data_IF_994261247413
#
_entry.id   IF_994261247413
#
_cell.length_a   1.000
_cell.length_b   1.000
_cell.length_c   1.000
_cell.angle_alpha   90.00
_cell.angle_beta   90.00
_cell.angle_gamma   90.00
#
_symmetry.space_group_name_H-M   'P 1'
#
loop_
_entity.id
_entity.type
_entity.pdbx_description
1 polymer ?
#
# COMPACT_ATOMS: atom_id res chain seq x y z
N UNK A 1 33.88 -53.93 0.19
CA UNK A 1 33.25 -53.72 -1.53
C UNK A 1 32.27 -52.91 -0.65
N UNK A 2 32.49 -51.92 -1.34
CA UNK A 2 31.85 -50.22 -1.25
C UNK A 2 30.37 -50.89 -2.33
N UNK A 3 29.36 -49.68 -1.78
CA UNK A 3 28.22 -49.56 -2.28
C UNK A 3 27.84 -47.92 -1.42
N UNK A 4 28.40 -47.04 -1.84
CA UNK A 4 27.76 -45.63 -2.45
C UNK A 4 26.41 -45.65 -2.71
N UNK A 5 25.16 -44.77 -2.01
CA UNK A 5 24.50 -43.84 -2.46
C UNK A 5 23.78 -43.09 -1.48
N UNK A 6 23.33 -42.33 -1.76
CA UNK A 6 22.89 -41.02 -2.98
C UNK A 6 23.12 -39.92 -2.98
N UNK A 7 23.92 -38.82 -3.40
CA UNK A 7 23.50 -37.75 -3.93
C UNK A 7 23.35 -36.37 -2.48
N UNK A 8 24.15 -35.81 -2.27
CA UNK A 8 23.78 -34.50 -1.28
C UNK A 8 23.44 -33.74 -2.21
N UNK A 9 22.04 -33.42 -2.52
CA UNK A 9 21.01 -32.54 -3.01
C UNK A 9 21.42 -31.70 -2.63
N UNK A 10 22.34 -30.33 -2.57
CA UNK A 10 22.74 -29.04 -2.59
C UNK A 10 21.14 -28.72 -3.28
N UNK A 11 20.24 -27.96 -2.37
CA UNK A 11 19.20 -27.35 -3.01
C UNK A 11 20.03 -25.77 -3.28
N UNK A 12 20.21 -25.56 -4.87
CA UNK A 12 20.22 -24.36 -5.48
C UNK A 12 19.23 -23.87 -4.84
N UNK A 13 19.55 -22.92 -3.84
CA UNK A 13 19.12 -21.87 -3.29
C UNK A 13 18.39 -20.83 -4.31
N UNK A 14 17.39 -21.29 -5.05
CA UNK A 14 16.85 -20.14 -6.03
C UNK A 14 16.46 -19.07 -5.30
N UNK A 15 16.98 -17.98 -5.74
CA UNK A 15 16.36 -16.87 -4.70
C UNK A 15 14.75 -16.52 -5.64
N UNK A 16 14.06 -17.24 -4.90
CA UNK A 16 12.79 -16.85 -5.18
C UNK A 16 12.30 -15.16 -5.30
N UNK A 17 11.65 -15.03 -6.32
CA UNK A 17 11.14 -13.32 -6.30
C UNK A 17 9.64 -13.75 -5.32
N UNK A 18 9.99 -12.36 -4.88
CA UNK A 18 8.60 -12.21 -3.55
C UNK A 18 7.79 -11.35 -4.17
N UNK A 19 6.67 -11.42 -3.55
CA UNK A 19 5.71 -10.39 -3.44
C UNK A 19 6.23 -9.19 -3.56
N UNK A 20 7.18 -8.83 -2.51
CA UNK A 20 7.14 -7.95 -1.86
C UNK A 20 8.47 -7.12 -3.02
N UNK A 21 9.48 -7.78 -3.97
CA UNK A 21 10.15 -7.48 -5.02
C UNK A 21 9.23 -6.85 -6.43
N UNK A 22 8.06 -7.92 -6.64
CA UNK A 22 7.08 -7.36 -7.16
C UNK A 22 6.42 -6.10 -7.30
N UNK A 23 6.15 -5.64 -6.39
CA UNK A 23 5.53 -4.69 -5.60
C UNK A 23 6.33 -3.02 -5.35
N UNK A 24 7.75 -3.39 -5.30
CA UNK A 24 9.04 -2.45 -5.76
C UNK A 24 9.07 -2.33 -6.90
N UNK A 25 9.37 -3.11 -8.12
CA UNK A 25 9.35 -3.04 -9.32
C UNK A 25 8.19 -1.69 -9.51
N UNK A 26 7.17 -2.79 -9.25
CA UNK A 26 6.05 -1.84 -9.99
C UNK A 26 5.94 -0.57 -9.35
N UNK A 27 6.48 0.06 -8.37
CA UNK A 27 6.09 1.31 -7.46
C UNK A 27 7.30 2.13 -8.55
N UNK A 28 8.73 1.67 -8.66
CA UNK A 28 9.37 1.88 -9.60
C UNK A 28 9.08 2.46 -11.02
N UNK A 29 8.03 1.43 -11.40
CA UNK A 29 7.50 1.62 -12.82
C UNK A 29 6.03 2.81 -12.69
N UNK A 30 5.64 2.84 -11.53
CA UNK A 30 4.57 3.79 -11.06
C UNK A 30 5.57 4.90 -11.28
N UNK A 31 6.73 5.42 -10.72
CA UNK A 31 7.35 6.78 -10.96
C UNK A 31 7.95 7.10 -11.96
N UNK A 32 8.25 5.86 -13.29
CA UNK A 32 8.60 6.02 -14.14
C UNK A 32 7.65 6.39 -14.97
N UNK A 33 6.61 6.24 -15.25
CA UNK A 33 5.40 6.50 -15.83
C UNK A 33 4.76 8.02 -15.56
N UNK A 34 5.00 7.89 -14.32
CA UNK A 34 4.11 10.01 -14.02
C UNK A 34 5.25 10.30 -14.19
N UNK A 35 7.30 10.16 -14.17
CA UNK A 35 8.15 10.88 -15.04
C UNK A 35 7.68 11.28 -16.05
N UNK A 36 7.78 10.48 -17.24
CA UNK A 36 7.00 10.40 -18.61
C UNK A 36 5.94 10.81 -19.00
N UNK A 37 4.81 10.95 -18.08
CA UNK A 37 4.04 12.14 -18.15
C UNK A 37 4.41 13.51 -18.14
N UNK A 38 5.07 13.61 -16.89
CA UNK A 38 6.07 15.42 -17.02
C UNK A 38 6.60 15.79 -18.42
N UNK A 39 7.42 14.35 -18.74
CA UNK A 39 8.20 15.15 -20.28
C UNK A 39 7.66 15.19 -21.04
N UNK A 40 6.37 14.04 -20.96
CA UNK A 40 5.61 14.44 -22.67
C UNK A 40 4.68 15.53 -22.47
N UNK A 41 4.04 15.94 -21.59
CA UNK A 41 2.55 16.98 -21.59
C UNK A 41 3.35 18.17 -21.17
N UNK A 42 4.39 18.22 -20.49
CA UNK A 42 5.01 19.10 -19.83
C UNK A 42 4.32 19.66 -18.33
N UNK A 43 5.33 20.28 -16.96
CA UNK A 43 4.52 20.49 -16.03
C UNK A 43 3.86 22.12 -15.73
N UNK A 44 3.30 22.74 -16.07
CA UNK A 44 2.58 23.80 -16.67
C UNK A 44 1.95 24.68 -15.22
N UNK A 45 0.84 23.83 -14.18
CA UNK A 45 -0.14 23.81 -13.53
C UNK A 45 0.26 23.37 -12.30
N UNK A 46 -0.43 23.91 -11.49
CA UNK A 46 -0.41 23.52 -10.17
C UNK A 46 -1.05 21.95 -9.71
N UNK A 47 -2.01 21.58 -10.57
CA UNK A 47 -2.60 20.15 -10.72
C UNK A 47 -1.26 19.50 -11.12
N UNK A 48 -0.33 19.53 -12.02
CA UNK A 48 0.31 18.90 -12.27
C UNK A 48 1.56 18.44 -11.40
N UNK A 49 1.83 19.18 -10.63
CA UNK A 49 2.96 19.93 -9.59
C UNK A 49 2.69 19.21 -8.28
N UNK A 50 1.31 19.24 -7.81
CA UNK A 50 0.99 18.41 -6.86
C UNK A 50 0.84 17.03 -6.81
N UNK A 51 0.38 16.64 -8.18
CA UNK A 51 -0.37 14.90 -8.11
C UNK A 51 1.18 14.55 -8.19
N UNK A 52 2.70 15.48 -8.80
CA UNK A 52 3.41 14.37 -9.17
C UNK A 52 4.14 14.22 -7.17
N UNK A 53 4.35 15.72 -6.86
CA UNK A 53 4.65 15.63 -5.61
C UNK A 53 4.27 14.86 -4.36
N UNK A 54 2.94 14.43 -4.58
CA UNK A 54 1.91 13.25 -3.61
C UNK A 54 2.25 12.01 -4.37
N UNK A 55 1.92 11.37 -5.00
CA UNK A 55 1.95 10.23 -5.81
C UNK A 55 3.45 9.58 -5.46
N UNK A 56 4.50 10.48 -5.88
CA UNK A 56 6.31 10.40 -5.92
C UNK A 56 6.67 10.08 -4.87
N UNK A 57 6.18 11.29 -4.09
CA UNK A 57 6.36 10.76 -2.22
C UNK A 57 5.96 9.88 -1.61
N UNK A 58 4.73 9.04 -2.32
CA UNK A 58 4.02 8.43 -1.64
C UNK A 58 4.85 6.92 -2.06
N UNK A 59 5.17 6.84 -2.92
CA UNK A 59 6.27 5.93 -3.94
C UNK A 59 7.81 6.02 -2.86
N UNK A 60 8.48 7.12 -2.81
CA UNK A 60 9.57 7.24 -1.87
C UNK A 60 9.34 6.36 -0.43
N UNK A 61 8.32 7.07 -0.06
CA UNK A 61 8.21 6.81 1.55
C UNK A 61 7.71 4.91 1.43
N UNK A 62 7.07 4.32 0.64
CA UNK A 62 7.53 3.06 1.07
C UNK A 62 8.57 2.00 0.25
N UNK A 63 10.03 2.62 0.06
CA UNK A 63 11.25 2.42 0.16
C UNK A 63 11.77 3.61 1.16
N UNK A 64 11.52 3.97 2.05
CA UNK A 64 12.59 4.97 2.65
C UNK A 64 11.79 3.77 4.04
N UNK A 65 10.45 3.70 4.13
CA UNK A 65 9.71 2.74 5.38
C UNK A 65 10.75 1.29 5.31
N UNK A 66 10.88 1.31 4.34
CA UNK A 66 12.04 -0.32 4.22
C UNK A 66 12.87 -0.13 4.60
N UNK A 67 13.42 0.74 4.23
CA UNK A 67 15.36 1.41 5.06
C UNK A 67 15.49 1.69 5.94
N UNK A 68 14.20 2.17 6.85
CA UNK A 68 14.44 2.28 8.53
C UNK A 68 13.81 1.48 9.20
N UNK A 69 13.22 0.66 8.89
CA UNK A 69 12.51 -0.98 9.56
C UNK A 69 12.62 -2.38 8.59
N UNK A 70 14.48 -2.53 8.71
CA UNK A 70 14.54 -3.29 8.31
C UNK A 70 13.92 -4.90 8.55
N UNK A 71 13.66 -4.96 9.74
CA UNK A 71 13.23 -6.33 10.27
C UNK A 71 11.86 -6.12 10.16
N UNK A 72 10.88 -5.15 9.62
CA UNK A 72 9.55 -5.02 9.17
C UNK A 72 9.36 -5.65 7.55
N UNK A 73 10.43 -5.56 6.91
CA UNK A 73 10.95 -5.40 5.20
C UNK A 73 10.99 -7.08 5.45
N UNK A 74 11.53 -7.72 6.06
CA UNK A 74 11.64 -9.29 6.19
C UNK A 74 10.21 -10.21 6.40
N UNK A 75 9.61 -9.08 7.07
CA UNK A 75 7.91 -9.92 7.05
C UNK A 75 6.41 -8.88 6.38
N UNK A 76 7.40 -8.13 5.64
CA UNK A 76 6.61 -8.00 4.50
C UNK A 76 6.20 -8.44 3.35
N UNK A 77 5.08 -9.21 2.88
CA UNK A 77 4.81 -9.48 1.26
C UNK A 77 6.20 -10.45 1.33
N UNK A 78 6.66 -11.73 2.19
CA UNK A 78 7.90 -12.26 1.64
C UNK A 78 7.52 -13.69 0.94
N UNK A 79 6.28 -14.21 0.41
CA UNK A 79 5.36 -15.36 -0.40
C UNK A 79 5.95 -15.05 -1.41
N UNK A 80 6.49 -16.39 -2.19
CA UNK A 80 6.82 -16.40 -3.46
C UNK A 80 6.02 -15.62 -4.42
N UNK A 81 6.17 -15.23 -5.78
CA UNK A 81 5.23 -15.04 -6.39
C UNK A 81 5.47 -15.66 -7.69
N UNK A 82 4.22 -16.13 -8.14
CA UNK A 82 4.67 -16.98 -9.67
C UNK A 82 4.33 -15.59 -10.76
N UNK A 83 5.50 -15.60 -11.94
CA UNK A 83 5.72 -15.38 -12.77
C UNK A 83 4.33 -14.26 -13.39
N UNK A 84 3.15 -15.18 -13.59
CA UNK A 84 1.74 -14.11 -13.64
C UNK A 84 1.48 -13.36 -12.62
N UNK A 85 1.82 -13.88 -11.58
CA UNK A 85 1.31 -12.09 -10.40
C UNK A 85 2.37 -11.76 -10.44
N UNK A 86 3.54 -11.80 -10.93
CA UNK A 86 4.45 -10.76 -11.15
C UNK A 86 4.45 -10.17 -12.21
N UNK A 87 3.83 -10.38 -12.85
CA UNK A 87 3.20 -9.10 -14.36
C UNK A 87 2.19 -8.58 -13.96
N UNK A 88 1.10 -9.18 -13.51
CA UNK A 88 0.02 -8.71 -12.89
C UNK A 88 0.28 -7.29 -11.31
N UNK A 89 0.83 -7.61 -10.95
CA UNK A 89 2.08 -6.75 -9.94
C UNK A 89 2.19 -5.56 -10.80
N UNK A 90 3.09 -5.37 -11.87
CA UNK A 90 3.31 -4.09 -12.59
C UNK A 90 2.47 -3.85 -13.21
N UNK A 91 1.43 -4.40 -14.08
CA UNK A 91 0.45 -3.60 -14.71
C UNK A 91 -0.79 -3.08 -13.74
N UNK A 92 -1.28 -3.91 -12.58
CA UNK A 92 -1.88 -3.35 -11.66
C UNK A 92 -1.41 -1.79 -10.70
N UNK A 93 -0.63 -2.41 -10.12
CA UNK A 93 0.20 -1.29 -9.34
C UNK A 93 1.44 -0.37 -9.81
N UNK A 94 2.35 -1.00 -10.93
CA UNK A 94 2.85 0.34 -11.91
C UNK A 94 2.22 0.52 -12.91
N UNK A 95 1.50 -0.03 -13.69
CA UNK A 95 0.59 1.05 -14.80
C UNK A 95 -0.78 1.97 -14.27
N UNK A 96 -1.61 0.69 -13.73
CA UNK A 96 -3.14 1.27 -13.55
C UNK A 96 -3.07 2.33 -12.40
N UNK A 97 -2.04 2.18 -11.05
CA UNK A 97 -2.16 3.41 -10.05
C UNK A 97 -1.92 4.35 -10.61
N UNK A 98 -0.93 4.75 -11.79
CA UNK A 98 -0.32 5.68 -12.45
C UNK A 98 -1.56 6.37 -13.35
N UNK A 99 -3.06 5.93 -13.83
CA UNK A 99 -3.91 6.11 -13.62
C UNK A 99 -4.63 7.88 -13.71
N UNK A 100 -4.78 8.39 -12.35
CA UNK A 100 -5.24 9.59 -11.46
C UNK A 100 -3.90 10.26 -12.16
N UNK A 101 -3.17 9.70 -12.60
CA UNK A 101 -1.83 10.90 -12.94
C UNK A 101 -2.32 11.07 -14.01
N UNK A 102 -1.98 10.33 -15.26
CA UNK A 102 -2.55 10.49 -16.49
C UNK A 102 -3.47 11.80 -16.69
N UNK A 103 -4.88 11.27 -15.67
CA UNK A 103 -6.18 12.33 -15.80
C UNK A 103 -5.60 13.59 -15.23
N UNK A 104 -5.09 13.59 -14.13
CA UNK A 104 -4.62 15.02 -13.89
C UNK A 104 -3.50 15.90 -15.01
N UNK A 105 -2.95 15.10 -15.51
CA UNK A 105 -2.21 15.84 -16.54
C UNK A 105 -2.90 16.35 -17.76
N UNK A 106 -4.22 15.51 -18.06
CA UNK A 106 -4.87 15.78 -19.00
C UNK A 106 -6.18 16.84 -19.32
N UNK A 107 -6.35 16.85 -17.68
CA UNK A 107 -7.40 17.39 -16.82
C UNK A 107 -6.95 18.83 -17.52
N UNK A 108 -8.14 19.42 -18.62
CA UNK A 108 -7.92 21.22 -18.98
C UNK A 108 -8.56 22.56 -17.13
N UNK A 109 -9.43 21.60 -16.56
CA UNK A 109 -9.93 22.39 -15.90
C UNK A 109 -9.04 22.66 -14.42
N UNK A 110 -9.26 23.79 -14.10
CA UNK A 110 -8.24 24.76 -13.10
C UNK A 110 -8.41 23.57 -11.82
N UNK A 111 -7.37 23.58 -11.48
CA UNK A 111 -7.59 22.73 -10.11
C UNK A 111 -7.91 24.01 -8.88
N UNK A 112 -9.23 23.60 -8.62
CA UNK A 112 -9.97 24.39 -6.93
C UNK A 112 -9.53 24.60 -5.67
N UNK A 113 -9.10 25.57 -5.21
CA UNK A 113 -8.82 25.61 -3.72
C UNK A 113 -9.25 24.71 -3.02
N UNK A 114 -10.57 24.84 -2.92
CA UNK A 114 -11.54 23.34 -2.16
C UNK A 114 -11.03 22.19 -2.40
N UNK A 115 -10.63 21.98 -3.43
CA UNK A 115 -10.25 20.72 -4.04
C UNK A 115 -8.80 20.34 -3.53
N UNK A 116 -7.91 21.46 -3.86
CA UNK A 116 -6.60 21.06 -2.91
C UNK A 116 -6.51 21.02 -1.54
N UNK A 117 -7.11 21.90 -0.97
CA UNK A 117 -6.88 21.80 0.20
C UNK A 117 -7.89 20.39 0.77
N UNK A 118 -8.61 19.80 0.15
CA UNK A 118 -9.36 18.40 0.60
C UNK A 118 -8.67 17.06 0.46
N UNK A 119 -7.54 17.65 -0.42
CA UNK A 119 -6.46 16.30 -1.45
C UNK A 119 -4.96 16.41 -0.68
N UNK A 120 -4.46 17.82 0.18
CA UNK A 120 -4.16 18.07 0.82
C UNK A 120 -3.96 17.31 2.11
N UNK A 121 -5.29 17.56 2.68
CA UNK A 121 -5.71 17.16 4.24
C UNK A 121 -5.47 15.67 3.73
N UNK A 122 -6.60 15.06 3.12
CA UNK A 122 -6.31 13.37 2.69
C UNK A 122 -5.10 12.92 2.94
N UNK A 123 -4.40 13.32 2.22
CA UNK A 123 -2.73 12.83 1.68
C UNK A 123 -2.40 12.89 3.15
N UNK A 124 -2.29 14.01 3.87
CA UNK A 124 -1.28 14.13 4.93
C UNK A 124 -2.10 13.25 6.02
N UNK A 125 -3.16 13.47 6.63
CA UNK A 125 -3.87 12.28 7.47
C UNK A 125 -3.78 11.26 7.44
N UNK A 126 -4.12 10.73 6.01
CA UNK A 126 -4.09 9.33 5.35
C UNK A 126 -2.42 9.06 5.43
N UNK A 127 -1.51 9.53 5.87
CA UNK A 127 -0.11 9.08 5.40
C UNK A 127 0.37 8.81 6.79
N UNK A 128 0.21 9.84 8.20
CA UNK A 128 0.14 10.02 9.32
C UNK A 128 -0.25 8.99 10.03
N UNK A 129 -1.60 8.30 9.79
CA UNK A 129 -2.09 7.73 9.88
C UNK A 129 -1.81 6.20 9.74
N UNK A 130 -1.35 5.85 9.02
CA UNK A 130 -0.73 4.51 8.05
C UNK A 130 0.51 4.43 8.61
N UNK A 131 1.39 5.47 8.56
CA UNK A 131 3.10 5.34 9.13
C UNK A 131 2.36 5.20 10.81
N UNK A 132 1.81 5.94 11.51
CA UNK A 132 1.86 5.84 12.82
C UNK A 132 1.11 4.19 12.98
N UNK A 133 0.79 3.68 12.46
CA UNK A 133 -0.32 2.30 12.59
C UNK A 133 0.89 1.26 12.56
N UNK A 134 1.35 1.73 11.60
CA UNK A 134 2.69 0.70 10.87
C UNK A 134 3.73 0.58 12.05
N UNK A 135 3.98 1.85 12.35
CA UNK A 135 4.93 1.91 13.48
C UNK A 135 4.62 1.13 14.66
N UNK A 136 3.49 2.13 15.38
CA UNK A 136 3.17 1.31 16.58
C UNK A 136 3.28 -0.05 16.51
N UNK A 137 2.48 -0.75 15.51
CA UNK A 137 2.54 -2.46 15.17
C UNK A 137 3.55 -2.94 15.28
N UNK A 138 4.76 -2.86 14.93
CA UNK A 138 5.92 -3.14 14.43
C UNK A 138 6.46 -3.18 15.98
N UNK A 139 6.58 -1.95 16.49
CA UNK A 139 7.43 -1.65 17.49
C UNK A 139 6.56 -3.05 18.50
N UNK A 140 5.28 -2.65 18.48
CA UNK A 140 4.92 -3.47 19.60
C UNK A 140 5.17 -5.24 19.99
N UNK A 141 5.14 -5.93 18.17
CA UNK A 141 5.30 -7.07 18.03
C UNK A 141 6.79 -7.15 18.52
N UNK A 142 7.89 -6.27 18.36
CA UNK A 142 9.13 -6.37 18.30
C UNK A 142 9.81 -6.59 20.14
N UNK A 143 8.46 -5.80 21.03
CA UNK A 143 8.54 -6.12 22.42
C UNK A 143 7.65 -7.50 22.79
N UNK A 144 7.24 -8.04 21.76
CA UNK A 144 6.64 -9.78 21.97
C UNK A 144 5.00 -9.43 21.83
N UNK A 145 4.33 -8.32 22.20
CA UNK A 145 3.03 -8.25 21.91
C UNK A 145 2.03 -9.65 20.87
N UNK A 146 1.53 -10.00 21.55
CA UNK A 146 0.99 -10.96 20.98
C UNK A 146 -0.48 -10.31 19.86
N UNK A 147 -1.04 -9.63 20.22
CA UNK A 147 -2.33 -8.82 19.56
C UNK A 147 -1.99 -7.26 20.05
N UNK A 148 -1.77 -6.35 18.59
CA UNK A 148 -2.14 -5.00 19.19
C UNK A 148 -3.60 -4.63 18.53
N UNK A 149 -3.87 -4.06 20.03
CA UNK A 149 -5.51 -3.36 20.05
C UNK A 149 -5.35 -2.48 20.38
N UNK A 150 -4.63 -1.60 21.21
CA UNK A 150 -4.48 -0.24 21.96
C UNK A 150 -4.01 1.13 20.77
N UNK A 151 -4.22 1.97 21.21
CA UNK A 151 -3.60 3.32 20.40
C UNK A 151 -4.49 3.50 19.34
N UNK A 152 -3.60 3.55 18.35
CA UNK A 152 -4.58 4.17 17.34
C UNK A 152 -5.27 2.68 16.52
N UNK A 153 -4.66 1.07 16.62
CA UNK A 153 -5.64 0.26 16.81
C UNK A 153 -7.10 0.07 17.41
N UNK A 154 -6.89 0.21 18.48
CA UNK A 154 -8.55 0.41 19.09
C UNK A 154 -9.55 1.01 18.32
N UNK A 155 -9.34 2.06 17.22
CA UNK A 155 -9.85 2.70 16.26
C UNK A 155 -11.07 1.68 15.04
N UNK A 156 -9.88 1.04 14.69
CA UNK A 156 -9.96 -0.18 13.70
C UNK A 156 -8.71 -1.21 13.37
N UNK A 157 -9.47 -1.90 13.21
CA UNK A 157 -8.72 -3.63 12.87
C UNK A 157 -7.72 -3.44 11.87
N UNK A 158 -7.84 -2.08 11.12
CA UNK A 158 -7.36 -2.03 9.51
C UNK A 158 -7.01 -0.54 9.33
N UNK A 159 -6.77 0.10 10.15
CA UNK A 159 -6.49 1.67 10.40
C UNK A 159 -5.67 2.10 9.56
N UNK A 160 -4.25 1.13 9.37
CA UNK A 160 -3.47 1.50 8.32
C UNK A 160 -3.98 1.71 6.90
N UNK A 161 -4.92 0.20 6.65
CA UNK A 161 -5.93 0.10 5.06
C UNK A 161 -6.62 1.59 4.82
N UNK A 162 -7.44 2.07 5.94
CA UNK A 162 -7.97 3.02 6.17
C UNK A 162 -7.23 4.29 6.05
N UNK A 163 -6.15 4.57 6.44
CA UNK A 163 -5.10 5.38 5.72
C UNK A 163 -4.67 5.60 4.25
N UNK A 164 -4.13 4.58 3.77
CA UNK A 164 -3.73 4.15 2.03
C UNK A 164 -4.80 4.47 1.51
N UNK A 165 -6.39 3.99 1.98
CA UNK A 165 -7.51 4.75 0.97
C UNK A 165 -7.36 6.10 0.82
N UNK A 166 -7.72 7.14 2.18
CA UNK A 166 -7.34 8.50 2.14
C UNK A 166 -6.24 9.01 1.28
N UNK A 167 -5.21 8.68 1.05
CA UNK A 167 -4.04 9.03 -0.13
C UNK A 167 -4.53 8.86 -1.09
N UNK A 168 -4.87 7.51 -1.58
CA UNK A 168 -5.36 7.48 -2.85
C UNK A 168 -6.88 7.96 -3.25
N UNK A 169 -7.63 7.91 -2.59
CA UNK A 169 -8.68 9.55 -2.80
C UNK A 169 -8.34 10.62 -2.66
N UNK A 170 -7.10 11.22 -2.18
CA UNK A 170 -6.23 12.06 -2.89
C UNK A 170 -5.59 12.51 -4.06
N UNK A 171 -5.13 11.29 -4.51
CA UNK A 171 -4.72 11.69 -5.97
C UNK A 171 -5.96 11.88 -7.01
N UNK A 172 -7.43 10.78 -6.68
CA UNK A 172 -8.21 10.47 -7.65
C UNK A 172 -9.02 12.46 -7.49
N UNK A 173 -8.97 12.79 -5.92
CA UNK A 173 -9.54 14.55 -6.15
C UNK A 173 -8.56 15.38 -7.06
N UNK A 174 -7.15 15.03 -6.88
CA UNK A 174 -6.11 16.13 -7.67
C UNK A 174 -6.18 15.69 -9.06
N UNK A 175 -6.81 14.43 -9.51
CA UNK A 175 -6.88 14.26 -11.02
C UNK A 175 -8.12 15.30 -11.22
N UNK A 176 -9.53 15.23 -10.41
CA UNK A 176 -10.77 16.13 -11.01
C UNK A 176 -11.08 15.17 -11.99
N UNK A 177 -10.90 14.26 -12.17
CA UNK A 177 -11.97 13.46 -12.76
C UNK A 177 -12.60 11.97 -12.36
N UNK A 178 -13.77 11.77 -12.51
CA UNK A 178 -14.50 10.42 -11.90
C UNK A 178 -14.10 9.31 -12.06
N UNK A 179 -12.84 9.24 -13.31
CA UNK A 179 -12.62 7.71 -13.34
C UNK A 179 -11.12 7.60 -12.41
N UNK A 180 -10.57 8.65 -12.22
CA UNK A 180 -9.48 8.90 -11.51
C UNK A 180 -9.83 7.90 -9.88
N UNK A 181 -11.23 7.73 -9.57
CA UNK A 181 -12.11 7.36 -8.16
C UNK A 181 -11.81 5.64 -8.59
N UNK A 182 -11.68 4.82 -9.60
CA UNK A 182 -11.50 3.50 -9.84
C UNK A 182 -10.05 2.73 -9.45
N UNK A 183 -9.05 3.64 -8.79
CA UNK A 183 -7.92 3.01 -8.63
C UNK A 183 -7.94 3.14 -6.76
N UNK A 184 -8.93 4.03 -6.00
CA UNK A 184 -9.51 3.98 -4.55
C UNK A 184 -10.15 2.52 -4.57
N UNK A 185 -11.10 2.66 -5.48
CA UNK A 185 -12.50 1.65 -5.20
C UNK A 185 -12.15 0.04 -5.49
N UNK A 186 -11.10 0.30 -6.48
CA UNK A 186 -11.12 -1.29 -6.32
C UNK A 186 -9.64 -2.05 -5.67
N UNK A 187 -9.17 -0.93 -5.06
CA UNK A 187 -7.68 -1.17 -3.96
C UNK A 187 -8.74 -1.77 -2.61
N UNK A 188 -9.77 -0.77 -2.16
CA UNK A 188 -10.82 -0.96 -1.58
C UNK A 188 -11.41 -2.89 -1.57
N UNK A 189 -11.92 -2.71 -2.79
CA UNK A 189 -12.02 -4.05 -2.98
C UNK A 189 -11.43 -5.53 -2.25
N UNK A 190 -10.42 -5.10 -3.01
CA UNK A 190 -8.83 -6.12 -2.54
C UNK A 190 -8.63 -5.68 -1.24
N UNK A 191 -8.57 -4.87 -0.55
CA UNK A 191 -8.58 -4.73 0.93
C UNK A 191 -9.66 -5.74 1.42
N UNK A 192 -10.85 -5.22 1.49
CA UNK A 192 -12.17 -6.27 1.77
C UNK A 192 -11.91 -7.84 1.61
N UNK A 193 -11.60 -8.03 0.45
CA UNK A 193 -10.91 -9.49 0.49
C UNK A 193 -10.22 -9.88 1.52
N UNK A 194 -8.96 -9.29 1.63
CA UNK A 194 -7.83 -9.41 2.52
C UNK A 194 -8.06 -9.19 4.05
N UNK A 195 -9.09 -8.47 4.18
CA UNK A 195 -9.38 -8.36 5.49
C UNK A 195 -10.09 -9.65 5.65
N UNK A 196 -11.28 -10.08 4.95
CA UNK A 196 -11.97 -11.39 4.98
C UNK A 196 -11.03 -12.40 5.41
N UNK A 197 -10.13 -12.80 4.63
CA UNK A 197 -8.99 -14.02 4.85
C UNK A 197 -8.27 -13.57 5.87
N UNK A 198 -7.88 -12.24 6.41
CA UNK A 198 -6.86 -12.53 7.39
C UNK A 198 -7.62 -12.24 8.97
N UNK A 199 -9.29 -11.93 8.80
CA UNK A 199 -10.04 -11.93 10.31
C UNK A 199 -10.38 -13.70 10.43
N UNK A 200 -10.30 -14.31 9.36
CA UNK A 200 -10.93 -15.96 9.29
C UNK A 200 -9.22 -16.33 10.15
N UNK A 201 -8.13 -16.17 10.15
CA UNK A 201 -6.71 -16.72 10.69
C UNK A 201 -6.78 -16.02 11.84
N UNK A 202 -7.54 -14.91 12.61
CA UNK A 202 -7.33 -13.90 13.15
C UNK A 202 -7.89 -14.56 14.08
N UNK A 203 -9.11 -15.48 13.98
CA UNK A 203 -10.41 -15.82 15.18
C UNK A 203 -9.79 -17.00 15.71
N UNK A 204 -8.75 -17.75 14.40
CA UNK A 204 -8.44 -19.07 15.29
C UNK A 204 -7.12 -19.04 16.28
N UNK A 205 -6.34 -18.08 16.01
CA UNK A 205 -5.03 -17.30 16.47
C UNK A 205 -5.01 -16.47 18.05
N UNK A 206 -5.98 -16.27 17.70
CA UNK A 206 -5.85 -15.08 18.90
C UNK A 206 -7.09 -15.20 19.71
N UNK A 207 -6.98 -15.84 20.80
CA UNK A 207 -8.24 -15.84 21.76
C UNK A 207 -9.15 -14.28 22.21
N UNK A 208 -8.14 -13.28 22.31
CA UNK A 208 -8.84 -12.53 22.57
C UNK A 208 -9.68 -11.34 21.22
N UNK A 209 -9.44 -11.93 19.99
CA UNK A 209 -9.49 -11.10 19.11
C UNK A 209 -11.14 -11.00 18.97
N UNK A 210 -12.54 -11.95 19.28
CA UNK A 210 -13.81 -11.47 19.09
C UNK A 210 -13.68 -10.51 20.64
N UNK A 211 -13.30 -10.56 20.96
CA UNK A 211 -13.34 -9.52 21.65
C UNK A 211 -12.53 -7.80 21.40
N UNK A 212 -11.49 -8.13 20.56
CA UNK A 212 -11.49 -6.47 19.65
C UNK A 212 -12.28 -6.37 18.47
N UNK A 213 -12.88 -7.67 18.36
CA UNK A 213 -14.18 -7.15 16.58
C UNK A 213 -15.40 -6.44 17.19
N UNK A 214 -15.17 -6.77 18.77
CA UNK A 214 -17.01 -5.87 19.43
C UNK A 214 -16.29 -4.81 19.97
N UNK A 215 -15.24 -4.34 19.80
CA UNK A 215 -14.83 -3.01 20.18
C UNK A 215 -14.00 -2.10 19.60
N UNK A 216 -13.57 -2.31 18.34
CA UNK A 216 -13.28 -1.80 17.36
C UNK A 216 -13.57 -1.85 16.19
N UNK A 217 -13.94 -0.67 15.11
CA UNK A 217 -14.20 -1.12 13.50
C UNK A 217 -13.19 -1.93 13.01
N UNK A 218 -14.01 -2.38 11.50
CA UNK A 218 -13.37 -3.22 10.66
C UNK A 218 -12.52 -2.48 9.71
N UNK A 219 -12.66 -0.66 9.61
CA UNK A 219 -11.43 -0.22 8.49
C UNK A 219 -12.28 1.39 8.87
N UNK A 220 -13.17 1.72 8.79
CA UNK A 220 -13.61 3.47 8.78
C UNK A 220 -13.89 3.25 10.59
N UNK A 221 -13.12 4.11 10.69
CA UNK A 221 -13.19 4.38 12.65
C UNK A 221 -14.66 4.96 12.55
N UNK A 222 -15.30 4.59 13.69
CA UNK A 222 -16.55 4.48 13.69
C UNK A 222 -17.64 4.56 12.72
N UNK A 223 -17.04 3.78 12.32
CA UNK A 223 -18.60 3.76 10.66
C UNK A 223 -19.03 2.23 10.69
N UNK A 224 -17.30 1.44 10.00
CA UNK A 224 -17.38 0.44 9.80
C UNK A 224 -16.16 -0.32 10.15
#
# INVERSE_FOLDING_TARGET
MENAKPGDNASTGELKVTQLTAINTAKVLTVICLGTLGLTFGVSNLRQVIYLCLHISYCLWWFLGQWFYPQRRQQLFSEPISFSGFSFALLFIGIFYALPGYLAFTNPLPLSLVATAAALTLYIFGSLVNASADVQKTTAKQQGADLVSDGIWRFSRNINYFGDLLRYLSFSVIAGSAWAYLVPGVIALLYLQRINQKEQVMVTKYADFPAYQRSSARLIPYLW
#
